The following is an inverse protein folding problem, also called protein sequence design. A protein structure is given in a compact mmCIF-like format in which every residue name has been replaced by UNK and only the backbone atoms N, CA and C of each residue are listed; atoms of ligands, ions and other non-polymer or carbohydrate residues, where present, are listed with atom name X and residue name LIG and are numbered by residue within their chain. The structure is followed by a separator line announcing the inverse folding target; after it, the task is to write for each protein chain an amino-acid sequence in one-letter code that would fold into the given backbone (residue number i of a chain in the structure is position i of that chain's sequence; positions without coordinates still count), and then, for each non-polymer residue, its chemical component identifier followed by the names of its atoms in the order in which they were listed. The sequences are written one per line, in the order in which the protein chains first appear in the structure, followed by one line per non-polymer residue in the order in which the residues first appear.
data_IF_964010611207
#
_entry.id   IF_964010611207
#
_cell.length_a   1.000
_cell.length_b   1.000
_cell.length_c   1.000
_cell.angle_alpha   90.00
_cell.angle_beta   90.00
_cell.angle_gamma   90.00
#
_symmetry.space_group_name_H-M   'P 1'
#
loop_
_entity.id
_entity.type
_entity.pdbx_description
1 polymer ?
#
# COMPACT_ATOMS: atom_id res chain seq x y z
N UNK A 1 8.50 -63.53 23.93
CA UNK A 1 7.48 -63.43 24.78
C UNK A 1 7.10 -62.37 23.62
N UNK A 2 5.55 -62.73 23.38
CA UNK A 2 4.73 -61.89 22.42
C UNK A 2 4.09 -61.25 23.30
N UNK A 3 4.44 -59.66 23.14
CA UNK A 3 3.36 -58.50 23.81
C UNK A 3 2.34 -58.28 23.05
N UNK A 4 1.03 -58.77 23.35
CA UNK A 4 0.33 -58.65 23.05
C UNK A 4 -0.45 -56.70 22.80
N UNK A 5 -0.48 -56.24 21.72
CA UNK A 5 -1.36 -54.37 21.87
C UNK A 5 -2.82 -55.02 21.52
N UNK A 6 -3.53 -54.30 22.87
CA UNK A 6 -4.53 -54.50 23.22
C UNK A 6 -5.71 -53.16 22.37
N UNK A 7 -5.74 -53.39 21.54
CA UNK A 7 -6.69 -52.74 20.48
C UNK A 7 -7.84 -52.71 21.51
N UNK A 8 -8.26 -51.15 22.02
CA UNK A 8 -9.44 -50.67 22.73
C UNK A 8 -10.59 -50.37 21.38
N UNK A 9 -11.16 -51.42 20.94
CA UNK A 9 -12.15 -50.73 19.67
C UNK A 9 -13.14 -49.74 20.47
N UNK A 10 -12.78 -48.26 21.03
CA UNK A 10 -13.82 -47.62 21.28
C UNK A 10 -15.35 -47.67 20.02
N UNK A 11 -16.21 -48.51 20.12
CA UNK A 11 -16.93 -48.50 18.97
C UNK A 11 -18.03 -46.98 19.72
N UNK A 12 -17.58 -45.64 18.56
CA UNK A 12 -18.26 -44.34 18.74
C UNK A 12 -19.51 -44.69 18.20
N UNK A 13 -20.90 -44.43 18.90
CA UNK A 13 -22.05 -44.64 18.75
C UNK A 13 -22.02 -42.89 17.66
N UNK A 14 -21.78 -43.23 16.63
CA UNK A 14 -22.25 -42.53 15.88
C UNK A 14 -23.26 -41.24 15.93
N UNK A 15 -23.33 -40.60 16.95
CA UNK A 15 -24.36 -39.57 16.82
C UNK A 15 -25.22 -39.54 15.64
N UNK A 16 -26.39 -39.84 15.41
CA UNK A 16 -27.30 -39.88 14.18
C UNK A 16 -27.75 -38.21 14.30
N UNK A 17 -26.94 -37.63 13.38
CA UNK A 17 -27.03 -36.38 12.80
C UNK A 17 -28.42 -36.31 11.81
N UNK A 18 -29.45 -36.75 12.24
CA UNK A 18 -31.06 -36.57 11.08
C UNK A 18 -31.04 -35.09 11.00
N UNK A 19 -30.14 -34.94 9.34
CA UNK A 19 -30.68 -33.72 8.82
C UNK A 19 -31.90 -34.24 7.93
N UNK A 20 -33.02 -33.93 8.67
CA UNK A 20 -34.77 -34.36 8.07
C UNK A 20 -34.53 -33.07 6.54
N UNK A 21 -34.17 -33.67 5.47
CA UNK A 21 -34.29 -32.83 4.04
C UNK A 21 -35.16 -34.20 3.04
N UNK A 22 -36.63 -34.00 3.78
CA UNK A 22 -37.52 -34.41 2.93
C UNK A 22 -38.23 -33.01 2.36
N UNK A 23 -38.25 -32.69 1.09
CA UNK A 23 -38.95 -32.84 -0.56
C UNK A 23 -38.26 -32.63 -1.14
N UNK A 24 -38.52 -32.99 -2.09
CA UNK A 24 -38.19 -33.27 -4.03
C UNK A 24 -38.94 -31.79 -4.41
N UNK A 25 -37.87 -30.67 -4.22
CA UNK A 25 -37.83 -29.42 -4.95
C UNK A 25 -36.23 -28.70 -4.38
N UNK A 26 -35.88 -28.21 -5.66
CA UNK A 26 -34.60 -27.56 -6.28
C UNK A 26 -33.76 -27.12 -5.08
N UNK A 27 -32.50 -28.12 -4.25
CA UNK A 27 -31.73 -28.22 -3.31
C UNK A 27 -30.82 -26.93 -4.17
N UNK A 28 -30.77 -25.84 -5.32
CA UNK A 28 -30.21 -25.47 -5.86
C UNK A 28 -29.95 -24.37 -5.46
N UNK A 29 -28.89 -24.07 -4.71
CA UNK A 29 -28.81 -22.73 -3.95
C UNK A 29 -28.99 -21.30 -4.61
N UNK A 30 -28.61 -21.50 -6.07
CA UNK A 30 -28.69 -20.48 -7.00
C UNK A 30 -27.19 -20.01 -7.39
N UNK A 31 -25.91 -20.80 -6.79
CA UNK A 31 -24.84 -20.71 -6.91
C UNK A 31 -24.39 -22.02 -7.71
N UNK A 32 -25.05 -22.53 -7.92
CA UNK A 32 -24.44 -23.70 -8.40
C UNK A 32 -24.09 -24.95 -7.57
N UNK A 33 -24.37 -25.21 -6.43
CA UNK A 33 -24.17 -26.24 -5.13
C UNK A 33 -25.40 -26.02 -4.43
N UNK A 34 -25.78 -27.74 -4.43
CA UNK A 34 -26.67 -28.45 -3.42
C UNK A 34 -26.19 -29.07 -2.07
N UNK A 35 -26.81 -28.39 -0.71
CA UNK A 35 -26.69 -28.76 0.50
C UNK A 35 -27.11 -30.60 0.84
N UNK A 36 -25.89 -30.94 1.03
CA UNK A 36 -26.27 -32.42 1.05
C UNK A 36 -25.93 -32.95 2.29
N UNK A 37 -26.46 -34.37 2.72
CA UNK A 37 -26.22 -35.06 3.92
C UNK A 37 -24.69 -35.58 4.15
N UNK A 38 -24.21 -35.67 5.72
CA UNK A 38 -22.38 -35.89 6.07
C UNK A 38 -22.60 -37.39 5.33
N UNK A 39 -23.26 -38.51 5.27
CA UNK A 39 -23.60 -39.47 4.69
C UNK A 39 -23.55 -39.78 3.11
N UNK A 40 -23.85 -38.59 2.81
CA UNK A 40 -23.79 -38.77 0.94
C UNK A 40 -22.07 -38.13 0.51
N UNK A 41 -21.41 -37.21 1.38
CA UNK A 41 -19.99 -37.50 1.34
C UNK A 41 -19.14 -38.88 0.20
N UNK A 42 -18.44 -38.52 -0.55
CA UNK A 42 -17.55 -39.89 -0.80
C UNK A 42 -17.08 -40.57 0.69
N UNK A 43 -17.06 -41.85 0.04
CA UNK A 43 -16.29 -42.87 1.55
C UNK A 43 -15.01 -42.57 1.62
N UNK A 44 -14.36 -41.87 1.03
CA UNK A 44 -12.78 -41.64 1.17
C UNK A 44 -12.74 -39.95 2.15
N UNK A 45 -13.77 -39.13 1.96
CA UNK A 45 -13.53 -38.15 2.45
C UNK A 45 -14.45 -38.42 4.05
N UNK A 46 -15.37 -39.00 4.10
CA UNK A 46 -15.68 -39.55 5.25
C UNK A 46 -14.58 -39.96 6.20
N UNK A 47 -14.01 -41.09 6.03
CA UNK A 47 -12.48 -41.43 6.57
C UNK A 47 -11.81 -40.51 6.59
N UNK A 48 -11.23 -39.20 5.90
CA UNK A 48 -10.46 -38.12 5.84
C UNK A 48 -10.75 -37.68 7.10
N UNK A 49 -12.18 -37.36 7.11
CA UNK A 49 -12.71 -36.66 8.59
C UNK A 49 -12.16 -36.93 9.28
N UNK A 50 -12.41 -38.52 9.74
CA UNK A 50 -12.49 -39.28 11.05
C UNK A 50 -11.10 -39.22 10.95
N UNK A 51 -10.68 -38.91 10.24
CA UNK A 51 -8.97 -39.84 10.31
C UNK A 51 -8.08 -38.29 11.11
N UNK A 52 -8.25 -36.50 10.73
CA UNK A 52 -7.70 -36.11 10.75
C UNK A 52 -8.69 -34.94 11.30
N UNK A 53 -9.54 -35.42 11.44
CA UNK A 53 -10.61 -33.67 11.86
C UNK A 53 -11.96 -34.79 12.90
N UNK A 54 -11.25 -35.38 13.76
CA UNK A 54 -12.23 -36.33 14.88
C UNK A 54 -12.38 -35.26 16.12
N UNK A 55 -13.54 -34.93 16.32
CA UNK A 55 -14.13 -34.04 17.13
C UNK A 55 -14.10 -32.85 16.67
N UNK A 56 -14.36 -32.05 15.41
CA UNK A 56 -14.41 -30.89 14.50
C UNK A 56 -15.84 -31.71 14.28
N UNK A 57 -17.29 -30.94 14.87
CA UNK A 57 -18.51 -30.69 14.60
C UNK A 57 -18.65 -29.90 12.79
N UNK A 58 -18.66 -30.84 11.76
CA UNK A 58 -19.55 -30.85 10.46
C UNK A 58 -20.70 -29.75 11.08
N UNK A 59 -20.67 -28.27 10.26
CA UNK A 59 -22.26 -27.68 10.25
C UNK A 59 -23.08 -27.70 8.94
N UNK A 60 -22.05 -27.46 7.82
CA UNK A 60 -22.13 -27.76 5.90
C UNK A 60 -21.77 -28.66 5.50
N UNK A 61 -22.25 -29.26 4.52
CA UNK A 61 -21.73 -30.23 3.30
C UNK A 61 -22.22 -30.05 2.32
N UNK A 62 -21.28 -29.37 1.22
CA UNK A 62 -21.63 -28.96 -0.26
C UNK A 62 -21.49 -30.17 -1.05
N UNK A 63 -22.49 -30.19 -2.39
CA UNK A 63 -21.95 -30.80 -3.63
C UNK A 63 -22.06 -30.25 -4.51
N UNK A 64 -20.98 -29.27 -5.48
CA UNK A 64 -20.84 -28.38 -6.69
C UNK A 64 -21.50 -29.37 -7.41
N UNK A 65 -22.30 -29.01 -8.18
CA UNK A 65 -23.11 -29.33 -9.37
C UNK A 65 -22.27 -28.96 -10.93
N UNK A 66 -22.02 -29.88 -11.31
CA UNK A 66 -21.12 -29.52 -12.92
C UNK A 66 -21.40 -27.80 -13.77
N UNK A 67 -20.33 -27.47 -13.65
CA UNK A 67 -20.45 -25.64 -14.19
C UNK A 67 -20.14 -24.90 -13.19
N UNK A 68 -19.89 -25.07 -11.66
CA UNK A 68 -19.36 -24.04 -10.91
C UNK A 68 -18.44 -24.58 -10.96
N UNK A 69 -16.81 -23.58 -10.97
CA UNK A 69 -15.84 -23.64 -11.04
C UNK A 69 -14.63 -24.94 -10.78
N UNK A 70 -14.01 -25.25 -11.39
CA UNK A 70 -13.11 -26.31 -12.49
C UNK A 70 -11.73 -25.80 -12.19
N UNK A 71 -11.46 -24.99 -11.09
CA UNK A 71 -9.33 -24.39 -11.13
C UNK A 71 -8.66 -25.67 -11.23
N UNK A 72 -9.22 -27.01 -11.12
CA UNK A 72 -8.30 -28.40 -11.23
C UNK A 72 -8.06 -29.68 -12.21
N UNK A 73 -9.60 -28.97 -13.78
CA UNK A 73 -9.90 -29.90 -14.29
C UNK A 73 -9.51 -28.77 -15.83
N UNK A 74 -8.25 -29.49 -16.63
CA UNK A 74 -7.95 -29.36 -18.09
C UNK A 74 -8.75 -30.58 -18.10
N UNK A 75 -10.35 -30.86 -18.43
CA UNK A 75 -10.71 -31.84 -18.82
C UNK A 75 -12.02 -31.64 -18.84
N UNK A 76 -12.77 -31.99 -19.88
CA UNK A 76 -13.98 -31.54 -20.70
C UNK A 76 -15.09 -32.26 -20.01
N UNK A 77 -14.84 -32.95 -19.06
CA UNK A 77 -15.80 -33.93 -18.09
C UNK A 77 -15.91 -32.73 -17.02
N UNK A 78 -17.12 -32.07 -16.76
CA UNK A 78 -17.60 -31.47 -15.08
C UNK A 78 -17.59 -32.60 -14.24
N UNK A 79 -16.57 -33.06 -13.01
CA UNK A 79 -16.54 -33.40 -11.69
C UNK A 79 -16.81 -32.50 -11.01
N UNK A 80 -18.19 -33.32 -9.91
CA UNK A 80 -18.26 -32.83 -8.83
C UNK A 80 -17.34 -32.72 -8.17
N UNK A 81 -16.91 -31.38 -6.79
CA UNK A 81 -16.47 -31.48 -6.14
C UNK A 81 -17.40 -31.42 -4.40
N UNK A 82 -16.50 -31.64 -3.95
CA UNK A 82 -17.22 -31.49 -1.97
C UNK A 82 -17.15 -30.45 -1.25
N UNK A 83 -17.73 -29.97 -0.73
CA UNK A 83 -16.97 -28.94 0.54
C UNK A 83 -17.82 -29.49 2.12
N UNK A 84 -16.31 -29.25 2.83
CA UNK A 84 -17.38 -29.25 3.99
C UNK A 84 -17.18 -28.40 5.31
N UNK A 85 -17.83 -27.76 6.04
CA UNK A 85 -17.37 -26.08 6.53
C UNK A 85 -17.81 -26.85 8.10
N UNK A 86 -17.26 -26.40 8.93
CA UNK A 86 -16.92 -27.16 10.57
C UNK A 86 -17.48 -25.67 11.27
N UNK A 87 -17.58 -25.62 12.58
CA UNK A 87 -18.31 -24.98 13.74
C UNK A 87 -16.74 -24.24 14.00
N UNK A 88 -15.45 -24.63 14.17
CA UNK A 88 -14.61 -24.23 14.33
C UNK A 88 -14.21 -22.65 13.17
N UNK A 89 -14.99 -23.01 12.04
CA UNK A 89 -14.42 -22.03 10.91
C UNK A 89 -13.47 -22.46 10.08
N UNK A 90 -13.49 -24.03 9.94
CA UNK A 90 -12.30 -24.61 9.14
C UNK A 90 -13.51 -25.05 7.58
N UNK A 91 -12.90 -25.24 6.76
CA UNK A 91 -13.39 -25.50 5.44
C UNK A 91 -12.68 -26.57 4.16
N UNK A 92 -13.07 -27.40 4.23
CA UNK A 92 -12.21 -28.41 3.04
C UNK A 92 -12.92 -29.20 2.04
N UNK A 93 -12.46 -28.66 0.49
CA UNK A 93 -12.16 -28.90 -0.22
C UNK A 93 -12.39 -30.19 -0.73
N UNK A 94 -12.87 -31.22 -1.72
CA UNK A 94 -12.90 -32.77 -2.03
C UNK A 94 -12.99 -32.73 -3.44
N UNK A 95 -11.70 -33.36 -4.10
CA UNK A 95 -12.40 -33.54 -5.70
C UNK A 95 -13.67 -35.07 -5.75
N UNK A 96 -13.76 -35.37 -6.65
CA UNK A 96 -15.25 -35.88 -7.16
C UNK A 96 -14.96 -37.51 -6.45
N UNK A 97 -13.75 -37.97 -6.14
CA UNK A 97 -13.28 -38.93 -5.08
C UNK A 97 -13.19 -39.25 -4.13
N UNK A 98 -13.39 -37.75 -3.49
CA UNK A 98 -13.51 -37.43 -1.67
C UNK A 98 -12.17 -37.09 -1.56
N UNK A 99 -11.33 -37.42 -2.23
CA UNK A 99 -9.71 -36.97 -2.08
C UNK A 99 -9.45 -34.95 -1.42
N UNK A 100 -9.24 -34.69 -0.59
CA UNK A 100 -9.00 -33.43 -0.27
C UNK A 100 -7.56 -32.94 -1.16
N UNK A 101 -7.91 -31.45 -1.59
CA UNK A 101 -7.60 -30.64 -2.49
C UNK A 101 -6.80 -29.11 -1.80
N UNK A 102 -7.73 -29.26 -0.62
CA UNK A 102 -7.92 -27.79 -0.58
C UNK A 102 -8.66 -27.45 1.24
N UNK A 103 -7.82 -27.07 2.17
CA UNK A 103 -8.05 -26.81 3.64
C UNK A 103 -7.98 -25.50 3.97
N UNK A 104 -8.38 -24.96 4.52
CA UNK A 104 -8.73 -23.42 4.79
C UNK A 104 -9.01 -23.33 6.33
N UNK A 105 -8.85 -22.13 6.92
CA UNK A 105 -9.15 -21.70 7.82
C UNK A 105 -9.50 -20.19 7.69
N UNK A 106 -10.96 -19.93 8.02
CA UNK A 106 -11.79 -18.71 7.95
C UNK A 106 -11.58 -17.60 9.05
N UNK A 107 -11.46 -16.35 8.80
CA UNK A 107 -11.13 -15.36 9.20
C UNK A 107 -9.82 -15.01 9.68
N UNK A 108 -9.01 -15.45 8.83
CA UNK A 108 -7.30 -15.44 9.03
C UNK A 108 -6.69 -16.41 10.13
N UNK A 109 -7.40 -17.14 10.55
CA UNK A 109 -7.41 -18.53 11.70
C UNK A 109 -6.04 -19.65 11.20
N UNK A 110 -5.36 -19.82 12.44
CA UNK A 110 -4.25 -20.82 12.19
C UNK A 110 -4.98 -22.23 11.98
N UNK A 111 -4.22 -22.99 10.77
CA UNK A 111 -4.67 -24.53 11.01
C UNK A 111 -3.81 -25.30 11.93
N UNK A 112 -4.50 -26.01 12.35
CA UNK A 112 -3.91 -26.96 13.87
C UNK A 112 -2.81 -27.50 13.39
N UNK A 113 -1.80 -28.31 14.26
CA UNK A 113 -0.94 -29.28 14.22
C UNK A 113 -0.91 -30.90 13.16
N UNK A 114 -2.47 -30.75 13.75
CA UNK A 114 -2.67 -32.09 12.82
C UNK A 114 -3.38 -31.89 11.15
N UNK A 115 -3.94 -30.93 11.14
CA UNK A 115 -3.79 -30.33 9.56
C UNK A 115 -2.22 -30.12 9.27
N UNK A 116 -1.49 -29.42 9.51
CA UNK A 116 -0.11 -28.83 9.20
C UNK A 116 0.61 -30.10 8.91
N UNK A 117 0.11 -31.39 9.32
CA UNK A 117 1.22 -32.88 9.51
C UNK A 117 0.72 -33.29 7.72
N UNK A 118 -0.31 -33.13 7.02
CA UNK A 118 -0.63 -33.30 6.03
C UNK A 118 0.11 -32.88 4.77
N UNK A 119 1.22 -32.02 4.63
CA UNK A 119 2.14 -31.25 3.87
C UNK A 119 3.69 -31.66 4.50
N UNK A 120 4.45 -31.73 3.48
CA UNK A 120 5.74 -32.04 3.76
C UNK A 120 6.19 -31.16 5.46
N UNK A 121 6.84 -31.82 6.50
CA UNK A 121 7.26 -30.90 7.30
C UNK A 121 8.43 -29.56 6.93
N UNK A 122 9.28 -29.11 5.58
CA UNK A 122 9.82 -28.73 4.86
C UNK A 122 9.09 -27.42 4.59
N UNK A 123 7.78 -27.41 4.82
CA UNK A 123 6.93 -26.37 4.14
C UNK A 123 6.53 -25.63 5.39
N UNK A 124 5.89 -26.33 6.32
CA UNK A 124 5.61 -25.63 8.05
C UNK A 124 7.49 -25.05 8.07
N UNK A 125 8.43 -25.49 8.49
CA UNK A 125 9.56 -25.62 8.78
C UNK A 125 9.95 -24.14 8.18
N UNK A 126 9.83 -24.04 6.73
CA UNK A 126 9.83 -22.32 6.00
C UNK A 126 9.35 -21.37 6.51
N UNK A 127 8.23 -21.19 6.46
CA UNK A 127 7.33 -20.71 7.35
C UNK A 127 8.09 -20.12 8.58
N UNK A 128 7.43 -20.82 9.47
CA UNK A 128 8.23 -20.84 10.90
C UNK A 128 9.86 -20.42 10.59
N UNK A 129 10.48 -20.57 9.74
CA UNK A 129 11.80 -19.98 9.28
C UNK A 129 11.90 -18.12 8.75
N UNK A 130 11.11 -17.89 8.14
CA UNK A 130 11.30 -17.36 7.14
C UNK A 130 10.23 -15.94 7.58
N UNK A 131 9.16 -16.63 8.27
CA UNK A 131 7.74 -15.58 8.47
C UNK A 131 7.36 -15.79 10.12
N UNK A 132 8.12 -15.85 11.20
CA UNK A 132 8.35 -16.25 12.36
C UNK A 132 6.72 -15.45 13.09
N UNK A 133 6.46 -14.80 12.25
CA UNK A 133 5.29 -13.99 13.71
C UNK A 133 3.80 -14.87 12.51
N UNK A 134 3.50 -15.36 11.70
CA UNK A 134 2.86 -15.74 10.67
C UNK A 134 2.63 -17.38 10.96
N UNK A 135 1.06 -17.94 10.92
CA UNK A 135 0.75 -19.06 10.80
C UNK A 135 0.28 -19.11 9.38
N UNK A 136 0.14 -20.69 9.34
CA UNK A 136 -0.58 -21.07 7.95
C UNK A 136 -1.82 -21.13 8.25
N UNK A 137 -2.74 -20.63 6.95
CA UNK A 137 -4.37 -20.38 6.86
C UNK A 137 -5.20 -21.55 6.32
N UNK A 138 -4.10 -21.54 5.06
CA UNK A 138 -4.82 -22.52 3.98
C UNK A 138 -3.75 -23.47 3.44
N UNK A 139 -4.01 -24.81 3.18
CA UNK A 139 -2.83 -25.51 2.59
C UNK A 139 -3.81 -25.92 1.46
N UNK A 140 -3.23 -25.81 0.16
CA UNK A 140 -3.84 -26.71 -1.06
C UNK A 140 -2.88 -26.98 -1.93
N UNK A 141 -3.26 -28.66 -2.42
CA UNK A 141 -2.72 -28.84 -3.43
C UNK A 141 -3.17 -28.55 -4.42
N UNK A 142 -1.74 -28.95 -5.25
CA UNK A 142 -1.73 -28.42 -6.94
C UNK A 142 -1.02 -29.34 -7.67
N UNK A 143 -1.26 -29.59 -9.05
CA UNK A 143 -0.49 -30.74 -9.93
C UNK A 143 1.06 -30.31 -9.94
N UNK A 144 1.66 -29.18 -9.19
CA UNK A 144 2.97 -28.97 -9.55
C UNK A 144 3.53 -29.19 -7.32
N UNK A 145 2.46 -29.18 -6.69
CA UNK A 145 3.13 -29.44 -5.01
C UNK A 145 1.76 -28.94 -4.36
N UNK A 146 2.60 -27.89 -3.51
CA UNK A 146 1.65 -27.19 -2.30
C UNK A 146 1.41 -25.27 -2.47
N UNK A 147 0.37 -25.11 -2.33
CA UNK A 147 0.10 -24.02 -2.27
C UNK A 147 -0.74 -23.30 -0.55
N UNK A 148 0.12 -22.51 -0.13
CA UNK A 148 -0.11 -22.10 1.26
C UNK A 148 -0.11 -20.67 1.66
N UNK A 149 -1.27 -20.48 2.24
CA UNK A 149 -1.19 -19.23 3.04
C UNK A 149 -1.31 -18.55 4.23
N UNK A 150 -0.79 -17.85 4.30
CA UNK A 150 -0.18 -17.22 5.91
C UNK A 150 -0.78 -16.14 6.61
N UNK A 151 -1.27 -15.98 7.97
CA UNK A 151 -2.04 -15.15 8.63
C UNK A 151 -1.95 -13.72 8.21
N UNK A 152 -2.49 -12.24 8.27
CA UNK A 152 -2.33 -10.95 8.34
C UNK A 152 -2.41 -10.03 7.30
N UNK A 153 -3.83 -10.67 6.48
CA UNK A 153 -4.65 -9.77 5.09
C UNK A 153 -3.39 -9.45 4.21
N UNK A 154 -2.33 -10.35 4.16
CA UNK A 154 -1.43 -9.12 2.66
C UNK A 154 -1.73 -11.03 1.91
N UNK A 155 -1.94 -10.61 1.13
CA UNK A 155 -1.67 -11.68 -0.11
C UNK A 155 0.08 -12.78 -0.45
N UNK A 156 0.15 -12.92 0.59
CA UNK A 156 1.47 -14.32 1.03
C UNK A 156 1.18 -15.89 0.73
N UNK A 157 0.98 -15.85 -0.85
CA UNK A 157 0.73 -17.44 -1.37
C UNK A 157 1.98 -17.76 -1.83
N UNK A 158 2.54 -18.95 -1.13
CA UNK A 158 3.74 -19.75 -0.94
C UNK A 158 3.76 -20.82 -2.61
N UNK A 159 4.58 -20.92 -3.00
CA UNK A 159 4.60 -22.54 -3.79
C UNK A 159 5.48 -22.74 -3.00
N UNK A 160 5.17 -24.31 -2.78
CA UNK A 160 6.36 -25.23 -3.01
C UNK A 160 6.25 -26.95 -3.90
N UNK A 161 7.35 -27.62 -4.57
CA UNK A 161 7.37 -28.97 -5.52
C UNK A 161 6.84 -29.53 -4.00
N UNK A 162 6.45 -31.02 -4.93
CA UNK A 162 5.85 -32.10 -4.42
C UNK A 162 6.62 -32.81 -3.32
N UNK A 163 7.83 -32.37 -3.05
CA UNK A 163 9.11 -32.62 -2.00
C UNK A 163 8.89 -31.85 -0.79
N UNK A 164 8.03 -30.28 -0.88
CA UNK A 164 7.89 -29.57 -0.24
C UNK A 164 9.23 -28.42 -0.37
N UNK A 165 10.15 -28.70 -1.47
CA UNK A 165 11.22 -27.82 -1.39
C UNK A 165 10.40 -26.45 -2.07
N UNK A 166 10.72 -25.46 -1.47
CA UNK A 166 10.41 -23.78 -1.68
C UNK A 166 10.25 -23.54 -3.24
N UNK A 167 9.49 -23.17 -4.14
CA UNK A 167 9.21 -22.33 -5.26
C UNK A 167 9.51 -21.15 -5.31
N UNK A 168 8.45 -20.37 -5.05
CA UNK A 168 8.70 -19.37 -5.27
C UNK A 168 7.05 -18.82 -4.20
N UNK A 169 6.86 -17.36 -4.90
CA UNK A 169 5.66 -16.98 -4.18
C UNK A 169 5.05 -16.69 -5.80
N UNK A 170 3.73 -15.53 -6.07
CA UNK A 170 2.87 -15.85 -6.88
C UNK A 170 3.41 -14.30 -7.77
N UNK A 171 4.35 -13.73 -6.71
CA UNK A 171 5.29 -11.93 -6.85
C UNK A 171 6.32 -12.13 -7.39
N UNK A 172 6.50 -11.43 -8.92
CA UNK A 172 7.58 -11.42 -10.05
C UNK A 172 8.52 -10.77 -9.17
N UNK A 173 9.03 -10.81 -7.92
CA UNK A 173 9.71 -9.19 -7.59
C UNK A 173 10.70 -9.87 -7.11
N UNK A 174 12.29 -9.28 -7.23
CA UNK A 174 13.68 -9.50 -7.66
C UNK A 174 13.48 -9.80 -5.85
N UNK A 175 12.82 -10.31 -4.96
CA UNK A 175 13.19 -9.73 -3.91
C UNK A 175 13.17 -11.55 -2.89
N UNK A 176 14.18 -11.72 -2.15
CA UNK A 176 14.09 -12.65 -1.82
C UNK A 176 13.58 -12.57 -0.21
N UNK A 177 13.52 -13.53 0.40
CA UNK A 177 12.76 -13.94 1.30
C UNK A 177 13.70 -14.55 2.26
N UNK A 178 14.40 -13.84 3.16
CA UNK A 178 15.31 -14.01 3.85
C UNK A 178 15.00 -14.29 5.41
N UNK A 179 15.79 -15.27 6.38
CA UNK A 179 15.41 -14.95 7.96
C UNK A 179 15.85 -13.85 8.61
N UNK A 180 15.19 -13.06 9.62
CA UNK A 180 15.91 -12.24 10.84
C UNK A 180 17.10 -11.99 11.03
N UNK A 181 18.23 -12.99 10.96
CA UNK A 181 19.14 -13.83 11.59
C UNK A 181 20.31 -13.32 10.68
N UNK A 182 19.36 -13.02 9.15
CA UNK A 182 20.26 -12.63 7.91
C UNK A 182 20.38 -10.98 7.73
N UNK A 183 19.73 -10.12 8.22
CA UNK A 183 19.87 -9.10 8.87
C UNK A 183 21.11 -7.97 9.32
N UNK A 184 21.50 -7.23 8.91
CA UNK A 184 22.86 -6.65 9.33
C UNK A 184 22.69 -6.39 11.07
N UNK A 185 23.42 -6.71 11.87
CA UNK A 185 23.71 -6.90 13.19
C UNK A 185 23.15 -4.91 14.25
N UNK A 186 23.19 -4.15 13.07
CA UNK A 186 22.79 -2.99 13.76
C UNK A 186 21.15 -2.84 13.15
N UNK A 187 20.72 -3.42 12.39
CA UNK A 187 18.94 -3.65 12.29
C UNK A 187 18.50 -4.51 12.85
N UNK A 188 19.37 -5.78 13.35
CA UNK A 188 18.82 -6.31 14.41
C UNK A 188 18.55 -5.65 15.33
N UNK A 189 19.74 -5.05 16.15
CA UNK A 189 19.93 -4.20 17.19
C UNK A 189 18.55 -2.79 17.17
N UNK A 190 18.48 -2.57 16.42
CA UNK A 190 17.79 -1.53 15.55
C UNK A 190 16.00 -2.05 16.16
N UNK A 191 15.66 -3.10 15.71
CA UNK A 191 13.79 -3.86 15.91
C UNK A 191 14.36 -3.94 17.19
N UNK A 192 15.44 -4.70 18.15
CA UNK A 192 15.37 -5.05 19.36
C UNK A 192 14.76 -3.60 20.42
N UNK A 193 15.50 -2.31 19.91
CA UNK A 193 15.87 -1.11 20.73
C UNK A 193 14.18 -1.09 20.87
N UNK A 194 13.89 -0.53 19.18
CA UNK A 194 12.97 0.35 18.96
C UNK A 194 11.68 0.09 18.98
N UNK A 195 11.41 -1.76 18.97
CA UNK A 195 10.15 -2.06 18.76
C UNK A 195 9.81 -3.36 19.24
N UNK A 196 10.59 -3.30 20.73
CA UNK A 196 10.43 -4.59 22.06
C UNK A 196 9.51 -4.58 22.07
N UNK A 197 8.90 -6.15 21.91
CA UNK A 197 7.39 -7.06 21.72
C UNK A 197 6.94 -6.62 20.67
N UNK A 198 7.25 -6.23 19.39
CA UNK A 198 6.74 -6.44 18.52
C UNK A 198 7.18 -7.48 17.71
N UNK A 199 6.85 -8.60 17.12
CA UNK A 199 7.75 -9.31 16.22
C UNK A 199 7.64 -9.11 15.14
N UNK A 200 8.63 -9.32 14.09
CA UNK A 200 9.08 -9.47 12.95
C UNK A 200 8.48 -10.44 12.47
N UNK A 201 7.27 -10.19 11.08
CA UNK A 201 6.40 -10.64 10.13
C UNK A 201 7.22 -11.35 8.95
N UNK A 202 8.10 -10.46 8.76
CA UNK A 202 8.71 -10.64 6.98
C UNK A 202 10.07 -9.94 6.82
N UNK A 203 10.83 -10.44 6.44
CA UNK A 203 12.15 -9.84 5.40
C UNK A 203 12.47 -10.32 4.44
N UNK A 204 12.55 -9.35 3.50
CA UNK A 204 12.92 -9.45 2.39
C UNK A 204 14.38 -8.95 1.60
N UNK A 205 14.98 -9.29 0.73
CA UNK A 205 16.39 -8.69 0.75
C UNK A 205 16.43 -8.71 -0.99
N UNK A 206 16.39 -7.68 -1.15
CA UNK A 206 16.56 -6.90 -2.86
C UNK A 206 17.73 -6.21 -2.88
N UNK A 207 18.72 -6.47 -3.96
CA UNK A 207 19.95 -6.45 -4.70
C UNK A 207 21.12 -4.87 -3.33
N UNK A 208 19.86 -3.98 -3.01
CA UNK A 208 20.87 -3.05 -2.49
C UNK A 208 19.54 -2.49 -0.83
N UNK A 209 19.18 -3.20 -0.69
CA UNK A 209 18.20 -3.29 0.50
C UNK A 209 18.00 -4.01 1.48
N UNK A 210 17.07 -4.49 2.81
CA UNK A 210 16.39 -5.63 3.28
C UNK A 210 15.53 -4.47 3.78
N UNK A 211 13.85 -5.05 3.35
CA UNK A 211 13.04 -4.69 4.16
C UNK A 211 11.96 -5.33 4.93
N UNK A 212 11.85 -4.88 5.86
CA UNK A 212 11.33 -5.41 7.50
C UNK A 212 9.87 -4.89 7.28
N UNK A 213 9.39 -5.95 7.16
CA UNK A 213 7.27 -6.14 7.75
C UNK A 213 7.39 -6.21 9.31
N UNK A 214 6.64 -5.82 9.93
CA UNK A 214 6.49 -5.79 11.88
C UNK A 214 5.48 -6.24 11.93
N UNK A 215 5.15 -7.13 12.64
CA UNK A 215 3.70 -8.04 12.99
C UNK A 215 2.91 -6.73 13.32
N UNK A 216 2.59 -5.72 13.55
CA UNK A 216 1.55 -4.77 13.46
C UNK A 216 1.97 -3.83 11.78
N UNK A 217 1.72 -4.31 11.11
CA UNK A 217 1.96 -4.01 9.80
C UNK A 217 3.04 -2.49 9.50
N UNK A 218 4.07 -2.32 10.81
CA UNK A 218 4.96 -1.21 10.06
C UNK A 218 5.79 -1.97 9.39
N UNK A 219 6.38 -0.97 8.38
CA UNK A 219 7.97 -1.21 7.69
C UNK A 219 8.67 -0.94 8.00
N UNK A 220 9.56 -1.22 7.49
CA UNK A 220 11.16 -0.34 7.35
C UNK A 220 12.18 -0.92 6.72
N UNK A 221 12.75 -0.22 5.48
CA UNK A 221 14.10 -0.14 4.85
C UNK A 221 15.11 -0.15 5.26
N UNK A 222 15.92 -1.09 5.19
CA UNK A 222 17.46 -0.51 5.72
C UNK A 222 18.23 -1.30 4.40
N UNK A 223 19.39 -0.09 4.33
CA UNK A 223 20.80 -0.55 3.46
C UNK A 223 21.10 -1.69 3.65
N UNK A 224 21.95 -2.25 3.12
CA UNK A 224 23.05 -3.45 3.17
C UNK A 224 23.72 -3.53 4.42
N UNK A 225 24.20 -2.07 4.35
CA UNK A 225 24.71 -1.85 5.95
C UNK A 225 24.62 -1.87 7.35
N UNK A 226 22.73 -2.30 7.43
CA UNK A 226 21.52 -1.94 8.48
C UNK A 226 21.26 -0.85 8.63
N UNK A 227 21.61 0.31 7.97
CA UNK A 227 21.13 2.04 8.79
C UNK A 227 19.78 1.80 8.01
N UNK A 228 19.03 2.00 8.81
CA UNK A 228 17.47 2.21 8.07
C UNK A 228 17.28 3.74 7.15
N UNK A 229 16.40 3.57 5.92
CA UNK A 229 16.35 4.16 5.29
C UNK A 229 14.70 4.83 5.07
N UNK A 230 14.06 4.45 5.46
CA UNK A 230 12.54 4.31 5.56
C UNK A 230 12.34 3.70 6.49
N UNK A 231 10.84 4.31 7.47
CA UNK A 231 9.82 3.94 8.26
C UNK A 231 8.83 4.10 8.44
N UNK A 232 7.89 3.27 7.83
CA UNK A 232 6.22 3.42 7.46
C UNK A 232 5.31 2.68 8.11
N UNK A 233 5.09 3.35 9.18
CA UNK A 233 3.60 2.99 10.20
C UNK A 233 2.70 2.62 9.67
N UNK A 234 2.36 2.92 8.56
CA UNK A 234 1.12 2.42 7.62
C UNK A 234 -0.02 3.21 8.36
N UNK A 235 -0.07 4.48 7.93
CA UNK A 235 -0.82 5.07 8.88
C UNK A 235 -0.94 5.00 10.53
N UNK A 236 -0.80 4.25 11.00
CA UNK A 236 -0.37 4.13 12.49
C UNK A 236 0.82 5.44 12.99
N UNK A 237 1.59 5.44 13.82
CA UNK A 237 1.95 5.72 14.25
C UNK A 237 3.52 5.93 15.07
N UNK A 238 4.46 6.34 14.60
CA UNK A 238 5.90 6.30 14.89
C UNK A 238 6.33 6.41 16.22
N UNK A 239 6.81 5.31 16.68
CA UNK A 239 7.41 5.43 18.18
C UNK A 239 7.98 6.93 18.59
N UNK A 240 7.53 7.02 19.50
CA UNK A 240 8.77 8.59 19.60
C UNK A 240 10.36 7.68 19.89
N UNK A 241 10.67 6.63 20.22
CA UNK A 241 11.85 6.09 20.66
C UNK A 241 12.65 6.33 18.86
N UNK A 242 11.87 6.30 17.84
CA UNK A 242 12.42 6.34 16.60
C UNK A 242 12.59 7.92 16.51
N UNK A 243 11.95 8.40 16.40
CA UNK A 243 11.58 9.88 16.29
C UNK A 243 12.75 10.73 16.59
N UNK A 244 13.40 10.17 17.96
CA UNK A 244 15.13 11.10 18.17
C UNK A 244 16.20 11.01 17.73
N UNK A 245 15.75 10.03 16.32
CA UNK A 245 16.90 9.23 15.24
C UNK A 245 16.73 10.64 14.21
N UNK A 246 15.59 11.40 14.18
CA UNK A 246 15.78 12.68 13.37
C UNK A 246 16.77 13.78 14.21
N UNK A 247 16.97 14.88 13.65
CA UNK A 247 17.62 16.15 13.98
C UNK A 247 16.21 16.68 14.68
N UNK A 248 16.51 17.04 16.02
CA UNK A 248 15.86 17.76 17.19
C UNK A 248 15.30 18.96 16.63
N UNK A 249 15.09 19.94 15.58
CA UNK A 249 15.34 20.91 15.02
C UNK A 249 13.55 20.10 13.82
N UNK A 250 13.72 19.26 13.61
CA UNK A 250 12.48 18.69 12.99
C UNK A 250 11.08 18.30 13.54
N UNK A 251 11.61 17.53 15.10
CA UNK A 251 10.78 17.37 16.03
C UNK A 251 10.48 18.62 16.42
N UNK A 252 11.25 19.72 16.82
CA UNK A 252 10.55 20.91 17.23
C UNK A 252 9.80 21.61 16.46
N UNK A 253 10.05 21.82 15.08
CA UNK A 253 9.23 22.24 13.99
C UNK A 253 7.33 21.12 14.12
N UNK A 254 7.60 19.82 13.96
CA UNK A 254 6.39 19.53 14.06
C UNK A 254 5.75 19.20 15.43
N UNK A 255 6.12 20.06 16.71
CA UNK A 255 5.45 20.05 17.76
C UNK A 255 4.94 21.31 17.53
N UNK A 256 5.94 22.29 17.07
CA UNK A 256 5.42 23.68 17.32
C UNK A 256 3.93 24.02 15.27
N UNK A 257 3.98 23.55 14.84
CA UNK A 257 3.27 23.46 13.14
C UNK A 257 2.00 22.67 13.33
N UNK A 258 2.38 21.04 13.96
CA UNK A 258 1.61 20.13 13.24
C UNK A 258 1.18 19.49 14.83
N UNK A 259 1.17 20.30 15.99
CA UNK A 259 0.97 19.61 17.17
C UNK A 259 -0.33 18.50 17.05
N UNK A 260 -1.25 18.36 16.99
CA UNK A 260 -2.60 17.79 16.69
C UNK A 260 -1.91 16.35 15.83
N UNK A 261 -1.11 15.92 15.23
CA UNK A 261 -0.99 15.49 13.92
C UNK A 261 0.31 13.86 13.95
N UNK A 262 0.13 13.27 13.48
CA UNK A 262 1.36 12.31 14.39
C UNK A 262 1.73 11.73 13.09
N UNK A 263 2.93 11.51 13.11
CA UNK A 263 4.18 10.74 12.13
C UNK A 263 3.67 9.89 11.69
N UNK A 264 3.07 9.71 10.54
CA UNK A 264 2.93 8.10 9.38
C UNK A 264 3.83 7.43 8.97
N UNK A 265 4.60 8.05 8.31
CA UNK A 265 6.45 7.62 7.77
C UNK A 265 7.55 8.70 8.16
N UNK A 266 8.37 8.28 8.00
CA UNK A 266 9.87 9.09 7.83
C UNK A 266 10.66 8.49 7.15
N UNK A 267 11.60 9.25 6.14
CA UNK A 267 12.41 8.77 5.32
C UNK A 267 13.65 9.60 4.94
N UNK A 268 15.00 8.59 5.12
CA UNK A 268 16.05 9.62 5.21
C UNK A 268 16.69 9.33 3.49
N UNK A 269 17.00 10.19 2.81
CA UNK A 269 17.27 10.26 1.37
C UNK A 269 18.69 10.81 2.11
N UNK A 270 19.62 10.45 0.40
CA UNK A 270 20.82 11.50 0.28
C UNK A 270 21.19 13.09 0.64
N UNK A 271 20.16 13.59 0.33
CA UNK A 271 19.94 15.08 0.64
C UNK A 271 19.19 15.55 2.02
N UNK A 272 17.68 14.84 2.00
CA UNK A 272 17.21 15.24 2.79
C UNK A 272 16.38 14.35 3.70
N UNK A 273 15.32 14.22 4.68
CA UNK A 273 14.66 13.96 5.19
C UNK A 273 12.79 14.07 5.12
N UNK A 274 12.01 12.74 4.59
CA UNK A 274 11.05 13.09 4.09
C UNK A 274 9.75 12.73 5.19
N UNK A 275 8.53 12.96 5.40
CA UNK A 275 8.43 13.30 6.98
C UNK A 275 6.47 13.27 6.77
N UNK A 276 5.98 12.05 6.93
CA UNK A 276 4.63 12.45 6.41
C UNK A 276 3.57 12.21 7.62
N UNK A 277 2.88 13.19 7.56
CA UNK A 277 1.72 13.67 8.91
C UNK A 277 0.23 13.29 8.51
N UNK A 278 -0.22 12.72 9.37
CA UNK A 278 -1.34 11.91 9.34
C UNK A 278 -2.61 13.65 8.64
N UNK A 279 -3.41 12.97 7.89
CA UNK A 279 -4.06 13.63 7.51
C UNK A 279 -3.38 14.52 5.90
N UNK A 280 -2.55 13.68 5.09
CA UNK A 280 -1.76 14.01 3.91
C UNK A 280 -1.28 15.46 4.20
N UNK A 281 0.04 15.51 5.17
CA UNK A 281 0.78 16.71 4.74
C UNK A 281 2.02 16.07 5.20
N UNK A 282 3.03 16.84 3.73
CA UNK A 282 3.96 15.87 3.82
C UNK A 282 5.37 16.81 4.35
N UNK A 283 6.02 16.38 4.80
CA UNK A 283 7.32 17.79 5.02
C UNK A 283 8.46 16.96 4.48
N UNK A 284 9.69 17.64 3.23
CA UNK A 284 10.62 17.64 3.29
C UNK A 284 11.75 18.01 4.13
N UNK A 285 12.62 18.31 4.58
CA UNK A 285 13.67 18.89 5.65
C UNK A 285 15.18 19.02 4.95
N UNK A 286 15.89 19.56 4.89
CA UNK A 286 17.26 19.53 4.44
C UNK A 286 18.20 18.65 5.73
N UNK A 287 19.03 17.91 5.37
CA UNK A 287 19.86 16.71 6.06
C UNK A 287 20.14 18.19 8.04
N UNK A 288 20.14 19.18 7.93
CA UNK A 288 20.06 20.01 9.14
C UNK A 288 19.16 20.18 9.80
N UNK A 289 17.81 19.57 9.21
CA UNK A 289 16.37 19.99 9.99
C UNK A 289 15.87 20.97 9.48
N UNK A 290 16.36 21.66 8.86
CA UNK A 290 15.63 22.81 8.17
C UNK A 290 14.78 22.49 7.24
N UNK A 291 13.44 23.00 7.41
CA UNK A 291 12.11 22.76 5.91
C UNK A 291 12.65 23.45 4.79
N UNK A 292 12.48 22.54 4.19
CA UNK A 292 12.54 22.76 2.42
C UNK A 292 11.26 22.56 1.96
N UNK A 293 10.35 22.05 2.11
CA UNK A 293 9.01 21.84 1.41
C UNK A 293 7.77 21.40 2.48
N UNK A 294 6.69 21.72 2.36
CA UNK A 294 5.39 20.93 3.28
C UNK A 294 4.47 21.06 2.40
N UNK A 295 3.66 19.94 1.60
CA UNK A 295 2.91 19.58 1.08
C UNK A 295 2.18 19.45 2.05
N UNK A 296 0.46 19.94 1.77
CA UNK A 296 -0.75 19.27 2.32
C UNK A 296 -1.96 19.04 1.47
N UNK A 297 -1.65 17.92 0.71
CA UNK A 297 -2.28 17.16 -0.05
C UNK A 297 -3.96 17.59 -0.13
N UNK A 298 -4.16 18.38 -1.31
CA UNK A 298 -5.19 18.24 -1.59
C UNK A 298 -5.80 16.85 -2.46
N UNK A 299 -5.51 16.02 -2.59
CA UNK A 299 -5.91 15.07 -3.47
C UNK A 299 -5.91 15.20 -5.02
N UNK A 300 -4.68 15.47 -5.73
CA UNK A 300 -4.74 15.71 -7.00
C UNK A 300 -2.97 16.18 -7.23
N UNK A 301 -2.30 15.52 -6.89
CA UNK A 301 -0.60 15.69 -7.63
C UNK A 301 0.10 14.42 -7.24
N UNK A 302 0.37 13.81 -8.38
CA UNK A 302 1.40 12.79 -8.21
C UNK A 302 2.77 13.71 -8.75
N UNK A 303 3.11 14.21 -8.67
CA UNK A 303 4.21 15.32 -8.83
C UNK A 303 5.63 15.12 -8.11
N UNK A 304 5.62 14.11 -7.31
CA UNK A 304 7.03 14.36 -6.05
C UNK A 304 8.39 13.68 -7.04
N UNK A 305 8.07 13.38 -8.12
CA UNK A 305 8.94 12.89 -9.37
C UNK A 305 9.51 13.68 -10.09
N UNK A 306 8.80 14.97 -10.40
CA UNK A 306 9.22 16.35 -11.25
C UNK A 306 10.27 17.26 -10.83
N UNK A 307 10.66 17.75 -9.42
CA UNK A 307 11.03 18.07 -8.44
C UNK A 307 12.96 18.35 -8.64
N UNK A 308 13.43 19.65 -9.12
CA UNK A 308 14.85 19.92 -9.58
C UNK A 308 15.50 20.82 -8.26
N UNK A 309 16.72 20.40 -8.93
CA UNK A 309 17.12 22.07 -7.89
C UNK A 309 17.37 23.24 -8.61
N UNK A 310 17.03 24.47 -7.64
CA UNK A 310 17.30 25.55 -8.14
C UNK A 310 18.04 26.34 -9.30
N UNK A 311 19.09 25.18 -8.97
CA UNK A 311 20.45 25.68 -9.91
C UNK A 311 20.24 25.39 -11.60
N UNK A 312 19.23 24.62 -11.86
CA UNK A 312 19.07 24.26 -13.08
C UNK A 312 18.11 25.41 -13.58
N UNK A 313 17.34 26.29 -13.20
CA UNK A 313 16.75 27.23 -13.14
C UNK A 313 17.64 28.19 -14.57
N UNK A 314 17.09 28.91 -15.92
CA UNK A 314 17.86 29.53 -16.25
C UNK A 314 18.19 30.82 -15.87
N UNK A 315 19.30 31.23 -16.45
CA UNK A 315 19.88 32.70 -16.05
C UNK A 315 18.51 33.58 -15.94
N UNK A 316 17.84 33.44 -16.90
CA UNK A 316 16.87 34.49 -16.93
C UNK A 316 15.55 34.02 -16.14
N UNK A 317 15.18 33.15 -16.08
CA UNK A 317 14.31 32.62 -14.75
C UNK A 317 14.81 33.12 -13.50
N UNK A 318 15.77 32.97 -13.12
CA UNK A 318 17.00 33.40 -11.95
C UNK A 318 16.89 35.04 -11.79
N UNK A 319 16.86 35.71 -12.57
CA UNK A 319 16.92 37.20 -12.49
C UNK A 319 15.20 37.48 -12.06
N UNK A 320 14.53 37.27 -12.69
CA UNK A 320 13.22 37.80 -12.69
C UNK A 320 12.59 37.39 -11.36
N UNK A 321 13.12 36.38 -11.39
CA UNK A 321 12.94 35.74 -9.27
C UNK A 321 13.53 37.09 -8.51
N UNK A 322 14.89 36.88 -8.30
CA UNK A 322 15.80 38.06 -7.92
C UNK A 322 15.14 39.42 -7.83
N UNK A 323 14.75 39.61 -9.02
CA UNK A 323 14.15 41.08 -9.27
C UNK A 323 12.95 41.18 -8.50
N UNK A 324 12.08 40.12 -8.89
CA UNK A 324 10.70 40.78 -8.42
C UNK A 324 9.78 40.19 -7.37
N UNK A 325 10.32 39.21 -6.69
CA UNK A 325 9.80 38.36 -5.61
C UNK A 325 10.54 38.20 -4.72
N UNK A 326 12.05 37.15 -4.61
CA UNK A 326 12.60 37.03 -3.97
C UNK A 326 13.48 38.03 -2.67
N UNK A 327 12.50 39.32 -2.76
CA UNK A 327 13.38 40.56 -2.04
C UNK A 327 12.90 40.27 -0.41
N UNK A 328 11.72 39.60 -0.15
CA UNK A 328 11.22 39.08 1.13
C UNK A 328 10.57 37.87 1.35
N UNK A 329 10.07 36.93 0.34
CA UNK A 329 10.41 35.44 0.11
C UNK A 329 11.32 34.40 -0.34
N UNK A 330 11.29 33.28 0.04
CA UNK A 330 12.01 32.22 -0.82
C UNK A 330 11.67 31.72 -1.56
N UNK A 331 12.20 30.94 -2.62
CA UNK A 331 11.92 29.55 -3.38
C UNK A 331 11.20 28.42 -2.46
N UNK A 332 10.90 27.86 -2.42
CA UNK A 332 9.96 26.54 -2.01
C UNK A 332 10.57 25.29 -2.54
N UNK A 333 10.34 25.08 -3.39
CA UNK A 333 10.44 24.31 -5.21
C UNK A 333 10.48 24.72 -6.12
N UNK A 334 11.34 24.02 -6.89
CA UNK A 334 11.30 24.27 -8.50
C UNK A 334 10.95 22.44 -9.28
N UNK A 335 9.59 22.51 -9.81
CA UNK A 335 9.07 21.47 -10.90
C UNK A 335 9.63 21.81 -12.23
N UNK A 336 10.28 20.58 -12.67
CA UNK A 336 10.08 20.78 -14.15
C UNK A 336 10.01 19.46 -15.23
N UNK A 337 8.77 19.90 -16.11
CA UNK A 337 8.13 19.68 -17.14
C UNK A 337 9.43 19.70 -18.30
N UNK A 338 8.50 18.40 -19.28
CA UNK A 338 9.75 18.65 -20.42
C UNK A 338 9.98 19.95 -21.00
N UNK A 339 8.85 21.16 -20.80
CA UNK A 339 9.13 22.41 -21.10
C UNK A 339 8.62 23.44 -20.56
N UNK A 340 8.57 23.51 -19.62
CA UNK A 340 8.27 24.78 -18.38
C UNK A 340 9.12 24.08 -17.15
N UNK A 341 9.21 25.24 -16.52
CA UNK A 341 9.72 25.46 -15.04
C UNK A 341 8.80 25.89 -14.05
N UNK A 342 8.50 25.24 -13.09
CA UNK A 342 7.67 25.65 -12.47
C UNK A 342 8.02 26.19 -10.94
N UNK A 343 7.86 27.43 -10.15
CA UNK A 343 8.48 27.82 -9.33
C UNK A 343 7.41 27.77 -8.30
N UNK A 344 7.57 26.94 -6.98
CA UNK A 344 6.34 27.73 -6.02
C UNK A 344 7.52 28.56 -4.66
N UNK A 345 6.91 29.49 -4.51
CA UNK A 345 7.32 30.53 -3.26
C UNK A 345 6.79 30.00 -2.06
N UNK A 346 7.78 30.48 -1.05
CA UNK A 346 7.62 30.71 0.57
C UNK A 346 5.95 31.21 0.72
N UNK A 347 5.48 31.89 0.13
CA UNK A 347 4.31 32.67 0.26
C UNK A 347 3.29 32.44 -0.42
N UNK A 348 3.64 31.13 -1.16
CA UNK A 348 2.46 30.80 -2.06
C UNK A 348 2.24 31.24 -3.74
N UNK A 349 2.84 31.99 -3.82
CA UNK A 349 3.03 32.32 -5.43
C UNK A 349 3.44 31.26 -5.95
N UNK A 350 3.02 31.39 -7.41
CA UNK A 350 3.66 30.24 -8.11
C UNK A 350 4.07 31.08 -9.58
N UNK A 351 5.28 30.55 -10.50
CA UNK A 351 5.65 31.06 -11.12
C UNK A 351 6.30 30.35 -12.26
N UNK A 352 5.46 29.91 -13.25
CA UNK A 352 6.02 29.85 -14.74
C UNK A 352 7.14 30.00 -15.37
N UNK A 353 7.83 29.80 -15.63
CA UNK A 353 9.02 29.91 -16.53
C UNK A 353 9.39 28.92 -17.89
N UNK A 354 9.41 29.24 -19.00
CA UNK A 354 9.82 28.00 -20.52
C UNK A 354 11.06 27.55 -20.21
N UNK A 355 11.25 26.49 -20.72
CA UNK A 355 12.59 25.56 -20.49
C UNK A 355 13.68 27.18 -20.98
N UNK A 356 13.53 28.11 -21.81
CA UNK A 356 14.52 29.56 -22.04
C UNK A 356 14.47 30.18 -20.76
N UNK A 357 13.24 30.47 -20.36
CA UNK A 357 13.12 31.02 -18.27
C UNK A 357 12.70 32.10 -18.46
N UNK A 358 11.73 32.33 -19.99
CA UNK A 358 10.94 33.48 -20.33
C UNK A 358 9.71 33.37 -19.45
N UNK A 359 9.46 34.07 -18.69
CA UNK A 359 7.91 34.25 -17.41
C UNK A 359 7.11 33.82 -18.63
N UNK A 360 6.28 32.55 -18.42
CA UNK A 360 4.71 32.33 -18.56
C UNK A 360 3.58 32.98 -17.56
N UNK A 361 3.29 32.41 -16.39
CA UNK A 361 2.39 33.28 -15.32
C UNK A 361 3.12 33.23 -13.96
N UNK A 362 1.87 34.47 -13.50
CA UNK A 362 2.49 34.58 -12.29
C UNK A 362 1.11 34.40 -11.56
N UNK A 363 1.18 33.42 -10.46
CA UNK A 363 -0.50 33.44 -9.69
C UNK A 363 0.15 33.49 -8.67
N UNK A 364 -0.74 34.36 -7.51
CA UNK A 364 -0.69 34.48 -6.21
C UNK A 364 -2.21 34.32 -4.94
N UNK A 365 -1.52 33.94 -3.65
CA UNK A 365 -2.98 34.14 -3.08
C UNK A 365 -3.73 34.90 -2.82
N UNK A 366 -5.30 34.62 -2.52
CA UNK A 366 -6.31 35.62 -2.94
C UNK A 366 -6.06 36.90 -2.10
N UNK A 367 -6.51 38.36 -2.59
CA UNK A 367 -5.93 39.43 -1.68
C UNK A 367 -4.52 40.11 -1.71
N UNK A 368 -3.54 39.03 -2.22
CA UNK A 368 -2.17 39.51 -3.17
C UNK A 368 -2.37 40.18 -4.57
N UNK A 369 -1.22 40.68 -5.00
CA UNK A 369 -1.60 41.76 -6.43
C UNK A 369 0.07 40.65 -6.84
N UNK A 370 -0.21 40.47 -8.16
CA UNK A 370 0.93 40.77 -9.27
C UNK A 370 1.89 41.99 -8.87
N UNK A 371 3.04 41.52 -9.13
CA UNK A 371 4.43 42.96 -9.40
C UNK A 371 3.64 43.89 -10.37
N UNK A 372 3.01 45.33 -10.57
CA UNK A 372 2.95 46.12 -11.71
C UNK A 372 4.01 45.86 -12.23
N UNK A 373 5.41 45.43 -11.99
CA UNK A 373 6.50 45.65 -13.11
C UNK A 373 6.28 44.50 -14.32
N UNK A 374 5.92 43.29 -13.98
CA UNK A 374 5.76 42.61 -14.74
C UNK A 374 4.40 42.26 -16.19
N UNK A 375 3.44 43.44 -15.18
CA UNK A 375 2.25 43.65 -16.59
C UNK A 375 2.63 44.43 -17.73
N UNK A 376 2.49 43.83 -19.08
CA UNK A 376 2.43 44.93 -19.57
C UNK A 376 1.82 45.89 -19.24
N UNK A 377 2.33 47.02 -19.95
CA UNK A 377 1.63 48.45 -19.27
C UNK A 377 0.51 48.73 -20.10
N UNK A 378 -0.02 48.39 -21.15
CA UNK A 378 -1.10 48.56 -21.32
C UNK A 378 -2.56 48.01 -20.91
N UNK A 379 -2.06 46.78 -20.50
CA UNK A 379 -2.58 45.63 -19.43
C UNK A 379 -2.85 46.46 -18.55
N UNK A 380 -1.90 46.80 -17.87
CA UNK A 380 -2.33 47.27 -16.74
C UNK A 380 -2.75 48.59 -16.48
N UNK A 381 -2.83 49.36 -17.20
CA UNK A 381 -2.80 50.53 -17.84
C UNK A 381 -5.10 50.98 -17.78
N UNK A 382 -5.31 49.11 -18.49
CA UNK A 382 -6.74 48.98 -18.87
C UNK A 382 -7.51 48.28 -17.31
N UNK A 383 -6.59 47.67 -16.70
CA UNK A 383 -6.93 46.98 -15.47
C UNK A 383 -7.39 48.47 -14.46
N UNK A 384 -6.22 48.90 -14.38
CA UNK A 384 -6.39 50.21 -13.11
C UNK A 384 -7.66 51.13 -13.54
N UNK A 385 -7.70 51.29 -14.87
CA UNK A 385 -8.68 52.20 -16.05
C UNK A 385 -10.33 51.65 -15.82
N UNK A 386 -10.27 50.27 -15.64
CA UNK A 386 -11.79 50.01 -15.55
C UNK A 386 -12.51 48.76 -13.92
N UNK A 387 -11.11 48.66 -13.79
CA UNK A 387 -11.20 47.35 -12.54
C UNK A 387 -10.32 47.92 -11.40
N UNK A 388 -10.32 49.56 -10.76
CA UNK A 388 -9.26 49.75 -9.90
C UNK A 388 -9.50 49.59 -8.20
N UNK A 389 -10.57 48.96 -8.32
CA UNK A 389 -10.71 48.38 -6.86
C UNK A 389 -9.91 46.71 -6.80
N UNK A 390 -10.02 46.25 -7.56
CA UNK A 390 -9.65 45.03 -8.25
C UNK A 390 -7.77 44.93 -8.14
N UNK A 391 -7.50 43.95 -7.39
CA UNK A 391 -5.81 43.57 -7.96
C UNK A 391 -5.86 42.19 -8.74
N UNK A 392 -4.87 42.15 -9.41
CA UNK A 392 -4.14 41.03 -10.57
C UNK A 392 -3.58 39.91 -9.52
N UNK A 393 -4.20 38.89 -9.45
CA UNK A 393 -4.13 37.90 -8.80
C UNK A 393 -3.26 36.58 -9.64
N UNK A 394 -3.82 36.59 -11.39
CA UNK A 394 -2.93 35.98 -12.13
C UNK A 394 -2.63 36.72 -13.26
N UNK A 395 -1.21 36.56 -13.90
CA UNK A 395 -1.13 37.06 -15.11
C UNK A 395 -0.09 35.69 -16.28
N UNK A 396 -0.92 35.53 -17.00
CA UNK A 396 -0.79 34.05 -17.75
C UNK A 396 -0.15 35.33 -19.30
N UNK A 397 1.05 34.43 -20.46
CA UNK A 397 1.55 34.72 -21.21
C UNK A 397 1.13 33.30 -22.29
N UNK A 398 -0.17 33.51 -23.04
CA UNK A 398 -0.27 32.60 -23.97
C UNK A 398 0.67 32.87 -25.55
N UNK A 399 0.27 31.58 -25.91
CA UNK A 399 0.84 31.98 -27.48
C UNK A 399 -0.23 33.08 -27.79
N UNK A 400 -1.34 33.08 -28.21
CA UNK A 400 -2.73 34.30 -28.62
C UNK A 400 -2.61 35.49 -27.94
N UNK A 401 -1.99 35.78 -26.83
CA UNK A 401 -2.16 36.95 -25.98
C UNK A 401 -2.15 36.82 -24.55
N UNK A 402 -2.74 36.91 -23.48
CA UNK A 402 -2.49 37.31 -21.65
C UNK A 402 -3.47 36.97 -21.96
N UNK A 403 -3.81 36.14 -20.30
CA UNK A 403 -5.26 36.13 -19.47
C UNK A 403 -4.93 36.75 -18.43
N UNK A 404 -5.24 37.47 -17.75
CA UNK A 404 -5.49 38.16 -16.02
C UNK A 404 -6.97 37.92 -15.59
N UNK A 405 -6.28 37.63 -14.70
CA UNK A 405 -7.30 37.22 -13.28
C UNK A 405 -7.41 37.81 -12.21
N UNK A 406 -8.97 38.96 -11.81
CA UNK A 406 -8.76 39.90 -10.87
C UNK A 406 -9.72 39.48 -10.08
N UNK A 407 -8.90 39.97 -8.53
CA UNK A 407 -9.46 39.77 -7.04
C UNK A 407 -11.12 39.68 -7.00
N UNK A 408 -11.87 38.77 -6.44
CA UNK A 408 -12.95 39.25 -5.23
C UNK A 408 -13.80 38.45 -6.48
N UNK A 409 -15.13 38.62 -5.67
CA UNK A 409 -16.41 37.63 -6.53
C UNK A 409 -17.63 38.42 -7.22
N UNK A 410 -18.12 38.05 -8.29
CA UNK A 410 -17.34 37.03 -9.34
C UNK A 410 -16.48 37.60 -9.36
N UNK A 411 -15.39 36.19 -9.95
CA UNK A 411 -14.05 36.46 -10.34
C UNK A 411 -14.11 36.93 -12.16
N UNK A 412 -13.31 37.69 -11.97
CA UNK A 412 -12.85 38.30 -13.53
C UNK A 412 -11.81 38.02 -14.46
N UNK A 413 -11.91 37.21 -15.40
CA UNK A 413 -10.58 36.55 -15.90
C UNK A 413 -11.05 37.70 -17.52
N UNK A 414 -10.16 38.14 -17.88
CA UNK A 414 -9.63 39.54 -18.92
C UNK A 414 -8.55 38.85 -19.75
N UNK A 415 -8.92 38.64 -20.90
CA UNK A 415 -8.58 38.43 -22.43
C UNK A 415 -7.58 39.91 -22.89
N UNK A 416 -6.74 38.88 -23.36
CA UNK A 416 -5.43 40.29 -24.07
C UNK A 416 -5.17 39.70 -25.18
N UNK A 417 -4.51 40.70 -26.30
CA UNK A 417 -3.85 39.97 -27.42
C UNK A 417 -2.85 40.53 -27.10
N UNK A 418 -1.76 39.86 -28.26
CA UNK A 418 -0.20 39.75 -27.91
C UNK A 418 0.26 41.02 -27.89
N UNK A 419 -0.37 42.78 -27.95
CA UNK A 419 -0.54 44.20 -28.29
C UNK A 419 -1.00 44.50 -27.13
N UNK A 420 -1.21 43.74 -26.52
CA UNK A 420 -2.66 44.41 -25.38
C UNK A 420 -3.73 44.65 -25.83
N UNK A 421 -4.42 44.57 -26.61
CA UNK A 421 -5.49 44.85 -26.63
C UNK A 421 -6.43 43.75 -25.78
N UNK A 422 -7.90 44.58 -25.14
CA UNK A 422 -8.45 43.83 -24.36
C UNK A 422 -9.27 43.22 -25.83
N UNK A 423 -9.59 41.71 -25.22
CA UNK A 423 -10.70 41.02 -26.24
C UNK A 423 -12.18 40.81 -25.87
N UNK A 424 -11.68 40.81 -24.78
CA UNK A 424 -13.29 40.18 -24.13
C UNK A 424 -12.83 39.41 -22.77
N UNK A 425 -13.88 38.47 -22.15
CA UNK A 425 -13.61 38.02 -20.58
C UNK A 425 -13.73 36.35 -21.66
N UNK A 426 -12.87 35.26 -20.41
CA UNK A 426 -12.54 34.28 -20.57
C UNK A 426 -14.20 33.90 -20.55
N UNK A 427 -14.59 32.02 -20.89
CA UNK A 427 -16.02 32.23 -20.96
C UNK A 427 -16.14 30.38 -20.32
#
# INVERSE_FOLDING_TARGET
MKTVQLFFTVLFLAGSLNFVACSSDNNDNGDGTETIAYNQLPAISQTFITDHFNGYEVTKALKAISGYDVSLAKSATAKSTYTTTYASGYEIKFDQNGVWYDIEANNDGALPDNVLALVPRSVVSYVVQYYPAKSITEIKKTTAGYEVDLTGNTDIELHFDVNGNYVGTDHDDHDVDVPVSNLPTISQTFLITHFTGVDVAMVKKDNDSYDVTLANSLEIDFTLQGEWKDIDANKATIPTSVLVLLPQSINDYIQANHASRKVESMEKKVSTYEIDLSGNVDLVFDLQGNLWSEDRGDNNSNHDNDRVSVDVLPTAARTILNTYFLQSVTILYVEKDDNKFEVKLSDGTEVDFSAGGELLSVEVLPSKSVPDAIIPSKILSYVKANYSTRLIEEFEKKYSGYKIELSGYPEIELIFDLNGNFKGFDK
#
